data_IF_577927565217
#
_entry.id   IF_577927565217
#
_cell.length_a   1.000
_cell.length_b   1.000
_cell.length_c   1.000
_cell.angle_alpha   90.00
_cell.angle_beta   90.00
_cell.angle_gamma   90.00
#
_symmetry.space_group_name_H-M   'P 1'
#
loop_
_entity.id
_entity.type
_entity.pdbx_description
1 polymer ?
#
# COMPACT_ATOMS: atom_id res chain seq x y z
N UNK A 1 -6.74 -7.24 10.11
CA UNK A 1 -6.60 -7.96 8.47
C UNK A 1 -5.63 -9.09 8.78
N UNK A 2 -5.38 -10.31 8.81
CA UNK A 2 -4.83 -11.58 9.19
C UNK A 2 -4.13 -12.02 8.53
N UNK A 3 -3.10 -11.79 7.49
CA UNK A 3 -2.58 -12.47 6.30
C UNK A 3 -1.43 -12.14 5.46
N UNK A 4 -0.91 -12.92 5.08
CA UNK A 4 0.96 -13.21 4.90
C UNK A 4 0.76 -12.83 3.38
N UNK A 5 0.93 -11.41 2.39
CA UNK A 5 1.31 -11.16 1.25
C UNK A 5 2.64 -10.43 0.97
N UNK A 6 2.52 -10.84 -0.20
CA UNK A 6 3.96 -11.04 -0.91
C UNK A 6 4.06 -10.12 -2.71
N UNK A 7 4.81 -8.83 -2.57
CA UNK A 7 4.75 -8.81 -4.21
C UNK A 7 5.42 -9.88 -4.95
N UNK A 8 5.06 -10.50 -6.32
CA UNK A 8 5.58 -11.41 -7.18
C UNK A 8 6.70 -10.54 -7.83
N UNK A 9 6.75 -9.17 -8.42
CA UNK A 9 6.69 -8.19 -9.36
C UNK A 9 6.57 -6.86 -9.16
N UNK A 10 7.21 -5.94 -10.13
CA UNK A 10 6.35 -4.53 -10.06
C UNK A 10 4.90 -4.71 -10.34
N UNK A 11 3.75 -3.17 -9.65
CA UNK A 11 2.81 -3.32 -9.88
C UNK A 11 2.72 -1.96 -10.35
N UNK A 12 2.05 -1.64 -11.65
CA UNK A 12 1.33 -0.65 -12.41
C UNK A 12 0.03 -0.61 -11.74
N UNK A 13 -0.76 0.85 -10.72
CA UNK A 13 -1.85 0.46 -10.24
C UNK A 13 -2.58 1.90 -10.64
N UNK A 14 -1.90 2.11 -11.82
CA UNK A 14 -3.19 3.37 -12.30
C UNK A 14 -4.46 3.57 -12.57
N UNK A 15 -4.50 2.21 -13.37
CA UNK A 15 -6.02 1.74 -13.44
C UNK A 15 -6.93 1.06 -12.36
N UNK A 16 -6.52 0.97 -10.94
CA UNK A 16 -6.76 0.20 -10.03
C UNK A 16 -7.40 0.93 -8.75
N UNK A 17 -8.46 0.77 -8.41
CA UNK A 17 -9.02 0.99 -7.36
C UNK A 17 -8.77 0.43 -6.11
N UNK A 18 -7.62 1.36 -5.15
CA UNK A 18 -7.32 0.59 -3.89
C UNK A 18 -8.11 1.48 -2.81
N UNK A 19 -9.04 0.18 -1.88
CA UNK A 19 -9.09 0.63 -0.23
C UNK A 19 -7.65 0.73 0.27
N UNK A 20 -8.19 2.20 1.01
CA UNK A 20 -6.51 2.11 2.49
C UNK A 20 -7.16 1.25 3.07
N UNK A 21 -6.13 0.36 3.51
CA UNK A 21 -5.86 -0.73 4.69
C UNK A 21 -5.61 0.04 5.76
N UNK A 22 -6.42 -0.93 6.73
CA UNK A 22 -6.72 -0.46 8.09
C UNK A 22 -7.08 0.96 8.36
N UNK A 23 -8.16 1.25 7.88
CA UNK A 23 -8.58 2.87 7.41
C UNK A 23 -9.28 2.92 9.11
N UNK A 24 -10.04 1.80 9.46
CA UNK A 24 -10.50 2.28 11.07
C UNK A 24 -9.86 1.90 11.46
N UNK A 25 -9.17 2.74 13.13
CA UNK A 25 -8.15 2.40 14.34
C UNK A 25 -8.52 0.76 14.81
N UNK A 26 -10.19 0.77 15.13
CA UNK A 26 -10.46 -0.43 15.34
C UNK A 26 -9.96 -1.64 14.84
N UNK A 27 -10.04 -1.56 13.33
CA UNK A 27 -9.49 -2.74 12.49
C UNK A 27 -8.15 -2.87 11.74
N UNK A 28 -6.76 -2.70 12.54
CA UNK A 28 -5.68 -1.87 11.83
C UNK A 28 -5.36 -3.46 11.08
N UNK A 29 -4.34 -3.27 10.11
CA UNK A 29 -3.81 -4.42 9.56
C UNK A 29 -2.80 -4.77 10.65
N UNK A 30 -2.90 -6.27 10.74
CA UNK A 30 -2.18 -7.28 11.28
C UNK A 30 -1.68 -8.45 10.82
N UNK A 31 -1.47 -7.80 9.04
CA UNK A 31 -0.71 -9.16 8.83
C UNK A 31 0.54 -8.85 8.65
N UNK A 32 1.05 -9.57 7.27
CA UNK A 32 2.81 -9.26 6.92
C UNK A 32 2.49 -9.20 5.56
N UNK A 33 2.95 -7.77 5.11
CA UNK A 33 3.49 -7.34 3.95
C UNK A 33 4.91 -6.71 3.34
N UNK A 34 5.11 -7.87 2.41
CA UNK A 34 7.03 -8.13 2.03
C UNK A 34 6.52 -7.48 0.67
N UNK A 35 7.01 -6.55 0.43
CA UNK A 35 7.30 -6.22 -1.01
C UNK A 35 8.47 -6.74 -1.42
N UNK A 36 9.00 -7.35 -1.14
CA UNK A 36 10.32 -7.76 -2.07
C UNK A 36 11.40 -7.00 -2.50
N UNK A 37 11.37 -5.57 -2.09
CA UNK A 37 12.07 -4.77 -2.95
C UNK A 37 11.24 -4.43 -4.21
N UNK A 38 10.17 -4.55 -4.62
CA UNK A 38 9.43 -4.71 -5.98
C UNK A 38 8.32 -3.30 -5.63
N UNK A 39 8.45 -2.66 -6.80
CA UNK A 39 7.51 -1.07 -6.73
C UNK A 39 6.25 -1.14 -7.17
N UNK A 40 4.80 -0.45 -6.23
CA UNK A 40 3.85 -0.43 -6.62
C UNK A 40 3.93 1.03 -7.09
N UNK A 41 3.53 1.28 -8.57
CA UNK A 41 3.34 2.91 -9.21
C UNK A 41 2.45 3.20 -9.32
N UNK A 42 2.10 3.78 -9.60
CA UNK A 42 0.14 4.90 -9.45
C UNK A 42 -0.49 4.52 -8.56
N UNK A 43 -0.09 4.44 -6.99
CA UNK A 43 -1.17 3.49 -6.67
C UNK A 43 -1.75 5.04 -5.61
N UNK A 44 -3.58 5.07 -6.17
CA UNK A 44 -4.31 5.86 -5.43
C UNK A 44 -5.26 5.01 -4.44
N UNK A 45 -4.93 5.83 -3.14
CA UNK A 45 -5.71 5.14 -1.57
C UNK A 45 -7.36 5.58 -2.06
N UNK A 46 -7.98 5.21 -1.24
CA UNK A 46 -9.45 5.80 -0.96
C UNK A 46 -8.96 7.09 0.18
N UNK A 47 -8.33 6.98 1.09
CA UNK A 47 -7.85 8.07 1.95
C UNK A 47 -5.87 8.10 1.88
N UNK A 48 -5.17 9.22 1.97
CA UNK A 48 -3.82 9.24 2.22
C UNK A 48 -3.41 9.06 3.62
N UNK A 49 -3.16 7.48 3.66
CA UNK A 49 -2.06 6.87 2.99
C UNK A 49 -2.81 5.11 2.49
N UNK A 50 -1.71 4.62 2.15
CA UNK A 50 -1.76 2.61 1.99
C UNK A 50 -2.31 2.05 2.56
N UNK A 51 -1.70 2.55 3.61
CA UNK A 51 -1.61 1.01 5.37
C UNK A 51 -1.76 2.80 6.28
N UNK A 52 -3.39 2.80 7.06
CA UNK A 52 -3.69 4.06 7.93
C UNK A 52 -3.22 3.77 9.14
N UNK A 53 -3.66 2.60 9.33
CA UNK A 53 -3.54 2.07 10.82
C UNK A 53 -2.59 0.64 10.73
N UNK A 54 -1.28 0.34 11.07
CA UNK A 54 -0.87 -0.75 11.51
C UNK A 54 -0.76 -1.43 12.86
N UNK A 55 -1.28 -2.30 13.09
CA UNK A 55 -1.25 -3.11 14.39
C UNK A 55 0.03 -3.69 15.30
N UNK A 56 -0.48 -3.86 16.75
CA UNK A 56 1.11 -4.28 17.13
C UNK A 56 2.00 -5.40 16.25
N UNK A 57 0.67 -6.45 15.74
CA UNK A 57 1.43 -7.77 15.20
C UNK A 57 1.52 -7.71 13.34
N UNK A 58 1.62 -6.43 13.19
CA UNK A 58 1.63 -5.88 11.50
C UNK A 58 2.58 -5.30 11.07
N UNK A 59 3.03 -6.06 9.90
CA UNK A 59 4.50 -5.52 9.48
C UNK A 59 4.59 -5.50 8.09
N UNK A 60 4.86 -4.15 7.89
CA UNK A 60 5.11 -3.72 5.90
C UNK A 60 6.76 -3.68 6.06
N UNK A 61 7.50 -4.19 4.95
CA UNK A 61 8.43 -3.98 4.82
C UNK A 61 8.74 -4.31 3.39
N UNK A 62 10.17 -3.88 2.69
CA UNK A 62 10.93 -4.02 1.71
C UNK A 62 9.56 -3.59 0.00
N UNK A 63 9.10 -2.53 0.87
CA UNK A 63 7.72 -2.31 -0.11
C UNK A 63 8.53 -0.40 -0.68
N UNK A 64 8.55 -0.31 -1.77
CA UNK A 64 8.45 0.78 -2.50
C UNK A 64 7.33 1.72 -2.99
N UNK A 65 7.03 2.68 -2.91
CA UNK A 65 5.84 3.04 -3.52
C UNK A 65 6.46 4.26 -4.37
N UNK A 66 5.89 4.55 -5.80
CA UNK A 66 6.35 5.25 -7.04
C UNK A 66 5.32 5.99 -7.00
N UNK A 67 4.95 7.49 -6.75
CA UNK A 67 3.97 7.86 -7.60
C UNK A 67 4.30 8.88 -8.95
N UNK A 68 3.49 8.75 -9.61
CA UNK A 68 3.60 9.77 -10.53
C UNK A 68 3.09 10.87 -10.36
N UNK A 69 4.05 11.33 -9.68
CA UNK A 69 3.87 13.55 -9.75
C UNK A 69 3.91 13.58 -11.11
N UNK A 70 2.67 13.65 -11.92
CA UNK A 70 2.23 14.04 -13.46
C UNK A 70 2.25 16.14 -13.08
N UNK A 71 3.32 16.67 -12.84
CA UNK A 71 3.32 17.92 -12.73
C UNK A 71 2.90 18.56 -14.13
N UNK A 72 1.64 19.06 -13.95
CA UNK A 72 0.78 19.73 -14.93
C UNK A 72 1.37 21.04 -15.13
N UNK A 73 2.09 21.59 -16.23
CA UNK A 73 2.71 22.34 -16.46
C UNK A 73 2.21 23.26 -17.05
N UNK A 74 1.77 23.86 -16.68
CA UNK A 74 0.48 25.49 -17.21
C UNK A 74 0.96 26.05 -17.67
#
# INVERSE_FOLDING_TARGET
>A
MTGNYALGKNIDASNAAFTTLGFNPATPFTGQFDGRFFTIADLFPSADPVFAHIGSTGVVRNLNLEDSVTTAVA
#
